data_IF_632042445326
#
_entry.id   IF_632042445326
#
_cell.length_a   1.000
_cell.length_b   1.000
_cell.length_c   1.000
_cell.angle_alpha   90.00
_cell.angle_beta   90.00
_cell.angle_gamma   90.00
#
_symmetry.space_group_name_H-M   'P 1'
#
loop_
_entity.id
_entity.type
_entity.pdbx_description
1 polymer ?
#
# COMPACT_ATOMS: atom_id res chain seq x y z
N UNK A 1 -1.81 -12.28 -0.69
CA UNK A 1 -2.23 -11.09 0.46
C UNK A 1 -0.70 -11.41 1.70
N UNK A 2 -1.61 -12.24 2.20
CA UNK A 2 -0.68 -12.66 3.29
C UNK A 2 0.80 -13.46 2.61
N UNK A 3 1.15 -14.00 2.00
CA UNK A 3 2.21 -14.66 1.54
C UNK A 3 3.01 -13.19 1.22
N UNK A 4 2.71 -12.26 0.89
CA UNK A 4 3.81 -10.68 -0.04
C UNK A 4 4.11 -10.42 1.87
N UNK A 5 3.33 -10.27 2.76
CA UNK A 5 3.62 -9.48 4.32
C UNK A 5 4.73 -10.12 4.67
N UNK A 6 4.59 -11.67 4.52
CA UNK A 6 5.42 -12.52 4.92
C UNK A 6 7.10 -12.25 4.43
N UNK A 7 6.79 -12.78 3.16
CA UNK A 7 7.87 -12.10 1.93
C UNK A 7 8.81 -11.28 2.58
N UNK A 8 8.04 -9.68 2.84
CA UNK A 8 8.53 -8.97 2.90
C UNK A 8 9.79 -8.66 4.20
N UNK A 9 8.40 -9.03 4.87
CA UNK A 9 8.92 -9.22 6.98
C UNK A 9 10.59 -10.32 6.65
N UNK A 10 10.26 -11.07 6.10
CA UNK A 10 11.08 -12.06 6.12
C UNK A 10 12.57 -11.67 5.16
N UNK A 11 12.63 -10.67 4.59
CA UNK A 11 13.76 -10.00 3.43
C UNK A 11 14.01 -8.99 4.22
N UNK A 12 13.16 -8.48 5.28
CA UNK A 12 13.48 -6.78 5.94
C UNK A 12 13.42 -7.09 7.63
N UNK A 13 14.38 -7.87 8.25
CA UNK A 13 14.81 -7.85 9.22
C UNK A 13 14.38 -7.03 10.17
N UNK A 14 14.99 -5.43 9.95
CA UNK A 14 14.94 -4.67 10.82
C UNK A 14 13.82 -3.75 11.00
N UNK A 15 12.69 -3.68 10.24
CA UNK A 15 11.20 -3.82 9.44
C UNK A 15 10.60 -4.95 10.67
N UNK A 16 10.87 -6.13 10.48
CA UNK A 16 9.94 -6.86 11.48
C UNK A 16 10.39 -6.99 12.85
N UNK A 17 11.46 -6.15 13.17
CA UNK A 17 11.84 -6.21 14.56
C UNK A 17 10.66 -5.08 15.10
N UNK A 18 10.81 -3.69 14.48
CA UNK A 18 10.33 -2.65 14.70
C UNK A 18 8.63 -2.82 14.85
N UNK A 19 7.99 -3.78 13.96
CA UNK A 19 6.72 -4.08 13.83
C UNK A 19 6.67 -4.71 14.89
N UNK A 20 7.24 -5.72 15.75
CA UNK A 20 6.71 -6.32 17.24
C UNK A 20 7.12 -5.58 18.17
N UNK A 21 7.97 -4.19 18.02
CA UNK A 21 8.02 -3.38 18.86
C UNK A 21 6.40 -2.68 19.40
N UNK A 22 6.35 -2.17 18.11
CA UNK A 22 5.43 -1.60 18.02
C UNK A 22 4.22 -2.44 18.39
N UNK A 23 3.69 -3.12 18.43
CA UNK A 23 2.52 -4.19 18.79
C UNK A 23 2.51 -4.84 20.22
N UNK A 24 3.79 -4.84 20.55
CA UNK A 24 4.13 -5.18 22.07
C UNK A 24 4.01 -4.04 22.84
N UNK A 25 4.30 -2.78 22.90
CA UNK A 25 4.25 -1.65 23.30
C UNK A 25 2.86 -1.13 22.72
N UNK A 26 1.99 -1.32 22.08
CA UNK A 26 0.39 -1.06 22.24
C UNK A 26 -0.38 -1.72 22.40
N UNK A 27 -0.48 -3.35 22.12
CA UNK A 27 -1.00 -4.02 22.61
C UNK A 27 -1.23 -4.44 23.89
N UNK A 28 0.30 -4.33 24.21
CA UNK A 28 0.72 -4.95 25.44
C UNK A 28 1.30 -6.58 25.87
N UNK A 29 2.08 -7.30 26.78
CA UNK A 29 2.25 -8.58 27.22
C UNK A 29 1.30 -9.47 27.42
N UNK A 30 0.16 -8.89 28.27
CA UNK A 30 -0.98 -9.26 28.51
C UNK A 30 -1.71 -10.62 27.52
N UNK A 31 -1.74 -11.18 28.03
CA UNK A 31 -2.26 -12.80 27.21
C UNK A 31 -3.96 -12.98 26.67
N UNK A 32 -3.81 -11.46 26.91
CA UNK A 32 -5.19 -11.03 25.47
C UNK A 32 -5.02 -11.14 24.46
N UNK A 33 -5.93 -11.59 23.31
CA UNK A 33 -6.33 -11.28 21.91
C UNK A 33 -6.12 -10.08 21.46
N UNK A 34 -5.66 -9.64 20.18
CA UNK A 34 -5.69 -8.47 19.33
C UNK A 34 -7.01 -8.18 19.50
N UNK A 35 -7.28 -6.92 19.52
CA UNK A 35 -9.19 -6.36 18.96
C UNK A 35 -8.77 -5.27 17.69
N UNK A 36 -9.95 -5.19 17.25
CA UNK A 36 -9.79 -4.18 16.34
C UNK A 36 -9.50 -2.97 16.64
N UNK A 37 -10.18 -2.29 18.21
CA UNK A 37 -9.72 -1.33 18.92
C UNK A 37 -8.20 -0.87 18.85
N UNK A 38 -7.75 -1.94 18.78
CA UNK A 38 -6.26 -1.77 19.20
C UNK A 38 -5.59 -1.43 17.50
N UNK A 39 -5.96 -1.11 16.49
CA UNK A 39 -5.07 -1.24 14.66
C UNK A 39 -5.06 0.22 14.95
N UNK A 40 -5.91 1.15 15.40
CA UNK A 40 -5.71 2.80 14.66
C UNK A 40 -4.48 3.14 15.96
N UNK A 41 -4.05 2.55 17.15
CA UNK A 41 -2.63 2.44 17.44
C UNK A 41 -1.49 1.67 17.07
N UNK A 42 -1.62 1.45 15.99
CA UNK A 42 -0.33 0.39 14.97
C UNK A 42 -0.40 0.97 14.19
N UNK A 43 0.25 2.45 13.73
CA UNK A 43 0.61 3.14 12.32
C UNK A 43 1.49 2.43 11.72
N UNK A 44 2.47 2.05 12.19
CA UNK A 44 3.41 0.96 11.52
C UNK A 44 3.15 -0.27 10.98
N UNK A 45 2.52 -0.99 11.74
CA UNK A 45 1.75 -2.16 11.03
C UNK A 45 0.88 -2.00 9.82
N UNK A 46 0.06 -0.48 10.03
CA UNK A 46 -0.31 0.09 8.99
C UNK A 46 0.04 0.77 7.80
N UNK A 47 1.14 0.76 8.08
CA UNK A 47 2.55 1.64 7.16
C UNK A 47 2.84 -0.10 6.49
N UNK A 48 3.82 -0.47 6.95
CA UNK A 48 4.15 -1.93 6.19
C UNK A 48 3.05 -2.80 5.20
N UNK A 49 1.86 -2.81 6.25
CA UNK A 49 1.02 -3.39 5.34
C UNK A 49 0.38 -2.68 3.68
N UNK A 50 0.41 -1.02 3.87
CA UNK A 50 0.05 -0.06 2.69
C UNK A 50 1.40 -0.26 1.47
N UNK A 51 2.65 -0.07 2.02
CA UNK A 51 4.01 -0.47 1.17
C UNK A 51 3.86 -2.31 0.60
N UNK A 52 3.54 -2.89 1.26
CA UNK A 52 3.04 -4.24 0.44
C UNK A 52 2.22 -4.19 -0.68
N UNK A 53 1.41 -3.50 -0.09
CA UNK A 53 0.16 -3.45 -1.16
C UNK A 53 0.78 -1.87 -2.30
N UNK A 54 1.70 -1.37 -2.13
CA UNK A 54 2.55 -0.69 -3.17
C UNK A 54 3.23 -1.76 -3.65
N UNK A 55 4.23 -2.25 -3.60
CA UNK A 55 5.25 -3.54 -4.30
C UNK A 55 4.32 -4.89 -5.01
N UNK A 56 3.54 -4.80 -4.14
CA UNK A 56 2.60 -6.30 -4.36
C UNK A 56 1.06 -6.02 -4.51
N UNK A 57 0.71 -4.97 -5.35
CA UNK A 57 -0.77 -4.53 -5.77
C UNK A 57 -1.34 -5.75 -5.81
N UNK A 58 -3.40 -6.38 -5.36
CA UNK A 58 -3.97 -7.45 -5.60
C UNK A 58 -4.48 -7.20 -7.24
N UNK A 59 -3.99 -6.21 -7.76
CA UNK A 59 -4.02 -6.30 -9.64
C UNK A 59 -3.83 -5.07 -10.32
N UNK A 60 -2.70 -6.14 -10.80
CA UNK A 60 -1.60 -5.21 -11.42
C UNK A 60 -1.69 -4.41 -12.89
N UNK A 61 -3.03 -4.85 -13.70
CA UNK A 61 -3.68 -4.18 -14.48
C UNK A 61 -5.02 -3.81 -14.12
N UNK A 62 -5.55 -2.94 -14.17
CA UNK A 62 -7.00 -2.31 -14.01
C UNK A 62 -7.79 -1.98 -15.28
N UNK A 63 -8.71 -2.68 -15.75
CA UNK A 63 -9.11 -2.38 -16.94
C UNK A 63 -10.56 -1.46 -16.90
N UNK A 64 -10.82 -0.77 -17.71
CA UNK A 64 -11.60 0.98 -17.92
C UNK A 64 -12.26 0.57 -19.43
N UNK A 65 -13.49 1.17 -19.30
CA UNK A 65 -14.21 1.18 -20.79
C UNK A 65 -14.37 2.45 -20.93
N UNK A 66 -14.18 3.21 -21.80
CA UNK A 66 -14.53 4.69 -22.47
C UNK A 66 -16.13 4.29 -22.72
N UNK A 67 -16.76 5.01 -22.02
CA UNK A 67 -18.60 5.14 -22.40
C UNK A 67 -18.62 6.13 -23.45
N UNK A 68 -17.43 7.30 -23.60
CA UNK A 68 -17.81 8.49 -24.54
C UNK A 68 -16.67 8.94 -25.64
N UNK A 69 -16.18 9.44 -26.67
CA UNK A 69 -15.25 10.22 -27.05
C UNK A 69 -14.75 10.98 -26.29
N UNK A 70 -13.54 11.11 -26.41
CA UNK A 70 -12.61 12.12 -25.26
C UNK A 70 -11.61 12.22 -25.31
N UNK A 71 -10.98 12.84 -24.68
CA UNK A 71 -9.60 13.23 -24.99
C UNK A 71 -8.49 12.79 -23.75
N UNK A 72 -7.75 12.19 -23.58
CA UNK A 72 -6.56 11.89 -22.75
C UNK A 72 -5.35 12.33 -23.00
N UNK A 73 -4.57 13.23 -22.56
CA UNK A 73 -3.16 13.67 -22.76
C UNK A 73 -2.93 14.11 -24.07
N UNK A 74 -4.30 15.27 -24.46
CA UNK A 74 -4.02 15.49 -25.95
C UNK A 74 -4.27 14.44 -27.05
N UNK A 75 -4.13 12.57 -26.89
CA UNK A 75 -5.14 11.78 -27.39
C UNK A 75 -6.36 11.79 -27.53
N UNK A 76 -6.89 11.38 -28.47
CA UNK A 76 -8.53 11.24 -28.96
C UNK A 76 -8.52 9.80 -28.37
N UNK A 77 -10.02 9.17 -27.67
CA UNK A 77 -9.82 8.08 -27.17
C UNK A 77 -11.74 7.86 -27.29
N UNK A 78 -11.71 6.33 -28.98
CA UNK A 78 -13.58 6.06 -29.01
C UNK A 78 -14.16 5.92 -27.97
N UNK A 79 -15.47 6.00 -27.87
CA UNK A 79 -16.21 5.62 -27.04
C UNK A 79 -16.25 3.32 -27.30
N UNK A 80 -16.40 2.81 -26.38
CA UNK A 80 -16.02 1.77 -26.14
C UNK A 80 -14.47 0.58 -26.27
N UNK A 81 -13.26 1.87 -26.47
CA UNK A 81 -12.17 1.58 -26.08
C UNK A 81 -11.59 1.20 -24.27
N UNK A 82 -10.98 -0.14 -24.95
CA UNK A 82 -10.35 -0.71 -23.44
C UNK A 82 -9.30 0.23 -22.87
N UNK A 83 -9.18 0.51 -21.54
CA UNK A 83 -8.08 1.45 -21.05
C UNK A 83 -7.63 0.35 -19.98
N UNK A 84 -6.48 0.06 -20.23
CA UNK A 84 -5.64 -1.20 -19.18
C UNK A 84 -4.42 0.52 -18.25
N UNK A 85 -4.92 0.82 -16.66
CA UNK A 85 -4.49 1.37 -16.22
C UNK A 85 -3.42 0.69 -15.38
N UNK A 86 -1.49 0.26 -15.66
CA UNK A 86 -0.75 -0.68 -14.99
C UNK A 86 -0.65 -0.11 -13.32
N UNK A 87 -1.17 -0.52 -12.18
CA UNK A 87 -0.76 -0.07 -10.98
C UNK A 87 0.14 -0.74 -10.77
N UNK A 88 1.27 -2.06 -11.17
CA UNK A 88 2.28 -2.10 -10.90
C UNK A 88 3.23 -1.19 -11.33
N UNK A 89 3.56 -0.68 -12.57
CA UNK A 89 4.28 0.22 -12.80
C UNK A 89 4.14 2.06 -12.59
N UNK A 90 2.79 2.28 -11.83
CA UNK A 90 2.34 3.49 -11.31
C UNK A 90 2.99 3.20 -9.87
N UNK A 91 2.71 2.35 -8.91
CA UNK A 91 3.57 2.01 -7.95
C UNK A 91 4.90 2.26 -7.84
N UNK A 92 5.83 1.93 -8.92
CA UNK A 92 7.20 2.16 -9.28
C UNK A 92 7.84 3.00 -9.86
N UNK A 93 6.88 4.16 -10.39
CA UNK A 93 7.47 5.48 -10.95
C UNK A 93 8.57 6.19 -10.17
N UNK A 94 9.34 6.04 -10.37
CA UNK A 94 10.66 6.97 -9.87
C UNK A 94 10.54 8.47 -10.17
N UNK A 95 9.79 8.63 -10.90
CA UNK A 95 9.47 10.32 -10.87
C UNK A 95 8.61 10.58 -9.55
N UNK A 96 7.82 9.70 -9.20
CA UNK A 96 6.38 9.47 -8.11
C UNK A 96 7.31 8.85 -6.61
N UNK A 97 7.92 7.76 -6.61
CA UNK A 97 8.29 7.32 -5.66
C UNK A 97 9.75 7.01 -5.53
N UNK A 98 10.31 7.87 -4.16
CA UNK A 98 11.91 7.74 -4.02
C UNK A 98 11.90 6.14 -4.00
N UNK A 99 13.38 5.77 -4.41
CA UNK A 99 13.47 4.31 -4.02
C UNK A 99 12.47 3.43 -4.30
N UNK A 100 11.88 3.27 -5.45
CA UNK A 100 10.82 2.82 -5.84
C UNK A 100 10.94 1.40 -5.32
N UNK A 101 11.70 0.74 -5.84
CA UNK A 101 11.83 -0.94 -5.54
C UNK A 101 12.23 -1.31 -4.03
N UNK A 102 12.63 -0.25 -2.94
CA UNK A 102 12.89 -0.88 -1.89
C UNK A 102 11.42 -0.57 -1.03
N UNK A 103 11.66 -1.89 -0.32
CA UNK A 103 10.15 -2.00 0.99
C UNK A 103 10.91 -0.98 2.08
N UNK A 104 10.20 0.04 1.90
CA UNK A 104 10.12 1.42 3.00
C UNK A 104 8.66 1.83 3.79
N UNK A 105 8.22 0.81 4.74
CA UNK A 105 7.30 1.27 5.44
C UNK A 105 7.11 2.74 5.92
N UNK A 106 8.13 3.48 6.20
CA UNK A 106 8.20 4.75 6.59
C UNK A 106 7.75 6.05 5.73
N UNK A 107 7.53 5.71 4.60
CA UNK A 107 6.55 6.31 3.83
C UNK A 107 5.71 6.62 4.23
N UNK A 108 4.81 5.67 4.92
CA UNK A 108 3.64 5.95 4.78
C UNK A 108 3.09 6.33 6.66
N UNK A 109 4.59 6.84 7.44
CA UNK A 109 3.97 7.34 8.45
C UNK A 109 3.96 8.57 8.42
N UNK A 110 4.60 9.51 7.46
CA UNK A 110 4.52 11.07 7.62
C UNK A 110 3.49 11.20 6.42
N UNK A 111 2.37 10.50 6.06
CA UNK A 111 1.12 10.64 5.50
C UNK A 111 -0.02 10.91 6.91
N UNK A 112 -0.05 12.16 7.38
CA UNK A 112 -1.25 12.23 8.00
C UNK A 112 -2.13 12.20 7.32
N UNK A 113 -2.78 10.93 7.26
CA UNK A 113 -4.48 10.62 6.82
C UNK A 113 -5.17 12.43 5.82
N UNK A 114 -5.39 12.55 4.98
CA UNK A 114 -6.14 14.11 4.81
C UNK A 114 -7.36 13.71 5.49
N UNK A 115 -8.28 12.44 5.26
CA UNK A 115 -9.56 12.63 5.38
C UNK A 115 -9.64 11.35 6.66
N UNK A 116 -10.15 11.66 8.10
CA UNK A 116 -10.94 10.95 8.95
C UNK A 116 -12.24 10.39 8.23
N UNK A 117 -12.25 9.53 7.46
CA UNK A 117 -13.70 9.24 7.30
C UNK A 117 -14.10 8.07 8.01
N UNK A 118 -15.39 8.05 9.09
CA UNK A 118 -16.24 7.62 9.61
C UNK A 118 -16.85 6.42 8.48
#
# INVERSE_FOLDING_TARGET
MQSAITDQLIQNPTVFTKLREEIHLNVGSDNRLVKESDVPNLPFLQAVVKETLRLSPVGTLRARQCNIDTKINGYDIKAGSRILINAYALMRDSNTWDKPDEFMPERFLSAKSPDGVD
#
